data_IF_104240416843
#
_entry.id   IF_104240416843
#
_cell.length_a   1.000
_cell.length_b   1.000
_cell.length_c   1.000
_cell.angle_alpha   90.00
_cell.angle_beta   90.00
_cell.angle_gamma   90.00
#
_symmetry.space_group_name_H-M   'P 1'
#
loop_
_entity.id
_entity.type
_entity.pdbx_description
1 polymer ?
#
# COMPACT_ATOMS: atom_id res chain seq x y z
N UNK A 1 17.15 20.01 -60.24
CA UNK A 1 17.35 20.45 -61.77
C UNK A 1 18.25 21.55 -61.82
N UNK A 2 19.84 21.46 -61.64
CA UNK A 2 20.39 22.37 -63.07
C UNK A 2 22.14 21.42 -63.19
N UNK A 3 22.43 21.41 -64.32
CA UNK A 3 23.69 21.22 -64.66
C UNK A 3 24.44 21.25 -64.11
N UNK A 4 25.55 19.70 -64.20
CA UNK A 4 27.45 19.73 -64.40
C UNK A 4 27.63 18.17 -64.43
N UNK A 5 28.01 18.24 -65.55
CA UNK A 5 28.46 16.68 -66.61
C UNK A 5 30.01 16.39 -66.46
N UNK A 6 30.55 15.57 -66.87
CA UNK A 6 32.23 15.08 -67.49
C UNK A 6 33.01 15.24 -66.48
N UNK A 7 34.10 13.88 -66.38
CA UNK A 7 33.84 12.85 -67.29
C UNK A 7 35.12 11.99 -66.76
N UNK A 8 35.22 10.97 -66.66
CA UNK A 8 35.87 9.94 -66.77
C UNK A 8 37.78 10.00 -67.16
N UNK A 9 38.28 8.92 -66.35
CA UNK A 9 38.85 7.81 -67.04
C UNK A 9 39.18 6.47 -66.23
N UNK A 10 39.12 5.19 -66.28
CA UNK A 10 39.31 4.27 -66.56
C UNK A 10 39.91 3.23 -65.25
N UNK A 11 39.26 1.70 -64.73
CA UNK A 11 39.54 0.67 -64.68
C UNK A 11 40.38 0.65 -62.95
N UNK A 12 40.34 -0.38 -62.55
CA UNK A 12 39.74 -1.90 -62.96
C UNK A 12 39.23 -2.32 -61.62
N UNK A 13 38.43 -3.53 -61.73
CA UNK A 13 37.23 -4.58 -60.56
C UNK A 13 38.43 -5.38 -59.83
N UNK A 14 38.05 -6.15 -59.28
CA UNK A 14 37.39 -6.60 -57.20
C UNK A 14 38.04 -7.20 -56.21
N UNK A 15 37.61 -7.37 -54.86
CA UNK A 15 37.68 -8.21 -54.73
C UNK A 15 38.84 -7.95 -53.27
N UNK A 16 38.51 -8.25 -51.67
CA UNK A 16 39.66 -8.56 -50.90
C UNK A 16 39.76 -8.42 -49.92
N UNK A 17 39.20 -9.01 -49.03
CA UNK A 17 39.18 -9.22 -47.24
C UNK A 17 40.72 -9.24 -46.78
N UNK A 18 40.66 -8.90 -45.36
CA UNK A 18 41.66 -9.41 -44.32
C UNK A 18 42.75 -8.69 -43.93
N UNK A 19 42.47 -8.41 -42.90
CA UNK A 19 43.36 -8.30 -41.43
C UNK A 19 44.86 -7.71 -41.35
N UNK A 20 44.99 -6.29 -40.92
CA UNK A 20 46.16 -6.08 -40.12
C UNK A 20 45.59 -5.97 -38.92
N UNK A 21 46.65 -7.25 -38.07
CA UNK A 21 46.91 -7.53 -37.05
C UNK A 21 48.09 -5.78 -35.89
N UNK A 22 48.05 -5.61 -34.85
CA UNK A 22 48.46 -4.92 -34.56
C UNK A 22 49.48 -3.72 -34.66
N UNK A 23 48.90 -2.59 -33.58
CA UNK A 23 50.19 -2.25 -32.27
C UNK A 23 49.64 -1.66 -31.14
N UNK A 24 50.09 -2.72 -30.15
CA UNK A 24 49.66 -1.80 -28.67
C UNK A 24 49.66 -0.44 -27.94
N UNK A 25 48.86 0.20 -27.01
CA UNK A 25 48.28 -1.01 -25.85
C UNK A 25 48.22 0.38 -24.73
N UNK A 26 47.54 0.33 -24.33
CA UNK A 26 47.56 0.60 -22.60
C UNK A 26 46.36 0.34 -21.54
N UNK A 27 45.82 -0.55 -21.33
CA UNK A 27 45.22 -0.89 -19.99
C UNK A 27 43.86 0.09 -19.66
N UNK A 28 42.56 -0.47 -20.02
CA UNK A 28 41.29 -0.15 -18.93
C UNK A 28 40.54 -1.33 -18.85
N UNK A 29 40.76 -2.40 -18.00
CA UNK A 29 39.74 -3.42 -18.05
C UNK A 29 38.64 -2.71 -16.99
N UNK A 30 37.42 -1.98 -17.39
CA UNK A 30 36.35 -1.57 -17.05
C UNK A 30 35.58 -2.98 -16.73
N UNK A 31 35.80 -3.62 -15.58
CA UNK A 31 35.11 -3.97 -14.53
C UNK A 31 33.53 -3.22 -14.59
N UNK A 32 32.87 -4.12 -15.38
CA UNK A 32 31.42 -3.92 -15.08
C UNK A 32 31.00 -4.66 -13.90
N UNK A 33 31.26 -3.56 -12.64
CA UNK A 33 30.72 -3.92 -11.60
C UNK A 33 29.24 -3.58 -11.65
N UNK A 34 28.24 -4.66 -11.18
CA UNK A 34 26.61 -4.70 -11.31
C UNK A 34 26.59 -3.46 -10.75
N UNK A 35 25.31 -3.03 -10.79
CA UNK A 35 24.67 -1.75 -10.03
C UNK A 35 24.79 -1.95 -8.89
N UNK A 36 25.55 -1.59 -7.83
CA UNK A 36 25.29 -1.93 -6.10
C UNK A 36 23.85 -1.09 -6.26
N UNK A 37 23.30 -1.74 -5.93
CA UNK A 37 21.51 -1.48 -5.62
C UNK A 37 22.06 -1.01 -3.97
N UNK A 38 22.09 0.12 -3.80
CA UNK A 38 21.93 0.46 -2.38
C UNK A 38 20.55 -0.44 -1.67
N UNK A 39 20.45 -1.15 -1.53
CA UNK A 39 19.68 -2.12 -0.60
C UNK A 39 19.68 -1.31 0.71
N UNK A 40 19.06 -1.15 1.34
CA UNK A 40 18.48 -0.38 2.67
C UNK A 40 19.30 -0.75 3.68
N UNK A 41 20.87 -0.21 3.87
CA UNK A 41 21.71 -1.51 4.57
C UNK A 41 21.14 -1.99 5.95
N UNK A 42 19.96 -2.75 6.15
CA UNK A 42 19.73 -3.31 7.32
C UNK A 42 21.29 -3.44 7.67
N UNK A 43 22.25 -2.85 8.76
CA UNK A 43 23.29 -3.04 9.93
C UNK A 43 23.59 -4.95 9.62
N UNK A 44 24.20 -5.28 8.90
CA UNK A 44 24.59 -6.71 9.27
C UNK A 44 24.97 -7.21 10.35
N UNK A 45 24.78 -7.50 11.03
CA UNK A 45 25.46 -7.70 12.55
C UNK A 45 26.95 -8.30 12.04
N UNK A 46 27.97 -7.07 13.08
CA UNK A 46 29.14 -7.25 12.98
C UNK A 46 29.54 -7.70 14.27
N UNK A 47 29.41 -8.55 14.72
CA UNK A 47 29.88 -9.12 15.61
C UNK A 47 31.58 -9.30 15.89
N UNK A 48 32.44 -9.39 16.26
CA UNK A 48 33.70 -9.89 15.85
C UNK A 48 34.29 -11.02 16.96
N UNK A 49 35.07 -12.04 16.49
CA UNK A 49 35.77 -13.12 16.93
C UNK A 49 34.72 -14.07 17.04
N UNK A 50 34.62 -15.28 17.91
CA UNK A 50 33.70 -16.44 18.43
C UNK A 50 32.53 -16.51 18.42
N UNK A 51 31.88 -15.07 19.29
CA UNK A 51 30.96 -14.63 19.39
C UNK A 51 30.07 -14.24 18.29
N UNK A 52 30.64 -13.56 17.09
CA UNK A 52 29.93 -13.57 16.41
C UNK A 52 29.66 -14.72 15.48
N UNK A 53 30.57 -16.33 15.43
CA UNK A 53 30.12 -16.94 14.58
C UNK A 53 29.26 -17.96 15.26
N UNK A 54 29.22 -18.16 16.69
CA UNK A 54 27.86 -18.14 17.79
C UNK A 54 26.64 -17.93 17.56
N UNK A 55 26.39 -16.58 17.28
CA UNK A 55 25.22 -15.72 17.07
C UNK A 55 24.52 -16.22 15.86
N UNK A 56 25.67 -16.37 14.68
CA UNK A 56 25.16 -16.65 13.37
C UNK A 56 24.04 -18.46 13.33
N UNK A 57 25.44 -18.99 14.53
CA UNK A 57 24.90 -20.77 14.43
C UNK A 57 23.79 -20.99 15.13
N UNK A 58 23.49 -20.10 16.24
CA UNK A 58 22.80 -20.49 17.58
C UNK A 58 21.24 -20.71 16.75
N UNK A 59 20.57 -20.28 16.41
CA UNK A 59 19.38 -20.44 15.87
C UNK A 59 19.66 -22.63 15.31
N UNK A 60 20.19 -22.38 14.41
CA UNK A 60 20.45 -23.88 13.23
C UNK A 60 20.72 -25.06 14.45
N UNK A 61 22.10 -24.79 15.59
CA UNK A 61 22.42 -25.24 16.43
C UNK A 61 21.42 -25.91 17.52
N UNK A 62 20.68 -24.82 18.15
CA UNK A 62 19.55 -24.58 19.55
C UNK A 62 18.15 -25.12 19.10
N UNK A 63 17.90 -24.94 17.57
CA UNK A 63 16.21 -24.58 17.18
C UNK A 63 15.54 -23.45 18.25
N UNK A 64 16.38 -22.64 19.03
CA UNK A 64 15.39 -21.82 19.56
C UNK A 64 15.38 -20.37 18.84
N UNK A 65 15.77 -20.55 17.45
CA UNK A 65 15.40 -18.73 16.87
C UNK A 65 14.04 -18.77 16.61
N UNK A 66 13.20 -19.71 16.85
CA UNK A 66 11.78 -19.44 16.92
C UNK A 66 11.25 -19.21 18.07
N UNK A 67 10.34 -18.38 17.87
CA UNK A 67 9.25 -18.45 19.24
C UNK A 67 7.74 -18.49 18.56
N UNK A 68 6.10 -18.99 19.20
CA UNK A 68 5.22 -18.95 18.51
C UNK A 68 4.58 -17.95 17.46
N UNK A 69 4.65 -16.59 17.72
CA UNK A 69 4.23 -15.87 17.27
C UNK A 69 5.30 -15.16 16.54
N UNK A 70 6.88 -15.42 16.02
CA UNK A 70 8.28 -15.09 15.69
C UNK A 70 8.06 -14.81 14.16
N UNK A 71 6.80 -15.01 13.50
CA UNK A 71 6.45 -14.91 12.03
C UNK A 71 6.42 -13.14 11.19
N UNK A 72 6.02 -12.44 12.24
CA UNK A 72 6.30 -11.24 11.59
C UNK A 72 7.28 -10.23 12.40
N UNK A 73 8.18 -11.29 13.25
CA UNK A 73 9.27 -10.61 14.78
C UNK A 73 10.12 -9.63 13.66
N UNK A 74 10.67 -8.83 14.58
CA UNK A 74 11.36 -7.30 13.45
C UNK A 74 10.96 -6.52 12.74
N UNK A 75 9.75 -6.80 12.48
CA UNK A 75 8.93 -5.50 11.48
C UNK A 75 8.23 -4.66 12.68
N UNK A 76 8.15 -3.12 12.44
CA UNK A 76 7.97 -2.53 13.15
C UNK A 76 6.89 -1.55 12.13
N UNK A 77 5.58 -1.46 12.96
CA UNK A 77 4.40 -1.26 11.73
C UNK A 77 4.68 0.39 11.32
N UNK A 78 4.21 0.29 10.48
CA UNK A 78 4.25 2.65 9.72
C UNK A 78 3.02 2.82 10.07
N UNK A 79 2.43 3.75 9.60
CA UNK A 79 1.39 4.79 8.99
C UNK A 79 1.28 4.37 7.54
N UNK A 80 1.76 3.91 6.65
CA UNK A 80 1.62 3.49 5.32
C UNK A 80 0.61 2.55 4.68
N UNK A 81 -0.37 2.98 3.89
CA UNK A 81 -1.06 2.71 2.90
C UNK A 81 -0.21 1.96 1.73
N UNK A 82 -0.40 0.56 1.59
CA UNK A 82 0.14 0.25 0.19
C UNK A 82 -1.06 0.23 -0.78
N UNK A 83 -0.62 1.52 -1.66
CA UNK A 83 -1.44 1.74 -2.57
C UNK A 83 -1.14 0.86 -3.91
N UNK A 84 -2.70 0.33 -4.82
CA UNK A 84 -2.46 -0.79 -5.93
C UNK A 84 -1.61 -1.92 -5.47
N UNK A 85 -1.85 -2.63 -3.94
CA UNK A 85 -0.86 -3.52 -3.31
C UNK A 85 -1.33 -4.75 -4.00
N UNK A 86 -2.53 -5.32 -5.16
CA UNK A 86 -2.21 -5.97 -5.89
C UNK A 86 -1.18 -6.01 -6.90
N UNK A 87 -1.00 -4.95 -7.43
CA UNK A 87 -0.09 -4.96 -8.52
C UNK A 87 1.56 -5.59 -8.12
N UNK A 88 1.99 -5.54 -6.07
CA UNK A 88 2.79 -6.56 -6.42
C UNK A 88 2.52 -7.80 -6.53
N UNK A 89 4.00 -8.38 -6.66
CA UNK A 89 3.80 -10.10 -6.99
C UNK A 89 3.33 -10.88 -5.76
N UNK A 90 3.80 -10.51 -4.37
CA UNK A 90 3.11 -10.78 -3.62
C UNK A 90 2.10 -9.50 -2.64
N UNK A 91 1.07 -9.41 -3.18
CA UNK A 91 0.44 -8.35 -2.51
C UNK A 91 0.33 -8.26 -0.92
N UNK A 92 -0.09 -8.67 -0.07
CA UNK A 92 -0.34 -8.46 1.29
C UNK A 92 0.88 -8.77 2.49
N UNK A 93 1.95 -9.93 1.90
CA UNK A 93 3.10 -9.98 2.73
C UNK A 93 4.44 -8.85 2.09
N UNK A 94 4.24 -8.79 0.96
CA UNK A 94 5.33 -7.28 0.27
C UNK A 94 4.70 -6.38 1.18
N UNK A 95 3.40 -5.90 1.71
CA UNK A 95 3.11 -4.55 2.70
C UNK A 95 3.35 -4.81 3.88
N UNK A 96 3.24 -5.71 4.45
CA UNK A 96 3.30 -6.62 5.72
C UNK A 96 4.60 -6.14 6.35
N UNK A 97 5.68 -7.13 5.14
CA UNK A 97 7.39 -7.34 5.24
C UNK A 97 8.19 -5.92 5.75
N UNK A 98 7.73 -4.96 5.19
CA UNK A 98 7.84 -3.36 5.48
C UNK A 98 7.16 -2.90 6.88
N UNK A 99 6.29 -2.99 7.20
CA UNK A 99 5.59 -2.44 8.17
C UNK A 99 4.18 -1.38 7.97
N UNK A 100 3.87 -1.68 6.53
CA UNK A 100 2.60 -1.58 6.18
C UNK A 100 1.48 -1.72 7.03
N UNK A 101 0.86 -1.08 7.54
CA UNK A 101 -0.78 -1.19 8.41
C UNK A 101 -1.85 -1.16 7.09
N UNK A 102 -1.83 -0.86 6.58
CA UNK A 102 -3.07 -0.71 5.52
C UNK A 102 -2.23 -1.09 3.73
N UNK A 103 -3.33 -1.94 3.61
CA UNK A 103 -3.58 -2.29 1.68
C UNK A 103 -4.72 -2.27 1.02
N UNK A 104 -4.77 -2.63 -0.06
CA UNK A 104 -5.63 -1.97 -0.85
C UNK A 104 -6.26 -2.91 -1.75
N UNK A 105 -7.28 -3.76 -2.23
CA UNK A 105 -7.54 -4.46 -3.19
C UNK A 105 -8.93 -3.87 -4.32
N UNK A 106 -7.86 -3.85 -5.44
CA UNK A 106 -9.42 -3.57 -6.38
C UNK A 106 -10.34 -4.25 -7.14
N UNK A 107 -11.43 -4.45 -6.86
CA UNK A 107 -12.70 -5.79 -6.93
C UNK A 107 -13.69 -5.63 -8.31
N UNK A 108 -13.64 -6.67 -8.76
CA UNK A 108 -14.70 -6.83 -9.97
C UNK A 108 -15.41 -8.24 -10.08
N UNK A 109 -16.52 -8.14 -10.18
CA UNK A 109 -17.62 -9.14 -10.20
C UNK A 109 -17.32 -10.29 -11.69
N UNK A 110 -16.56 -11.33 -11.48
CA UNK A 110 -17.17 -12.30 -12.61
C UNK A 110 -16.85 -13.75 -11.77
N UNK A 111 -18.24 -14.20 -12.84
CA UNK A 111 -18.09 -15.93 -12.54
C UNK A 111 -18.58 -16.07 -11.17
N UNK A 112 -19.38 -15.26 -10.28
CA UNK A 112 -19.66 -15.62 -9.06
C UNK A 112 -18.56 -15.17 -7.97
N UNK A 113 -17.59 -15.01 -8.67
CA UNK A 113 -16.19 -14.47 -7.41
C UNK A 113 -16.00 -13.03 -8.00
N UNK A 114 -14.95 -12.34 -6.45
CA UNK A 114 -14.53 -11.41 -6.42
C UNK A 114 -13.09 -11.36 -7.29
N UNK A 115 -12.76 -11.09 -8.78
CA UNK A 115 -11.56 -11.20 -9.25
C UNK A 115 -10.90 -10.04 -8.60
N UNK A 116 -9.29 -9.64 -8.53
CA UNK A 116 -8.39 -8.59 -8.47
C UNK A 116 -7.38 -8.40 -9.37
N UNK A 117 -7.74 -7.00 -9.23
CA UNK A 117 -7.01 -6.15 -10.79
C UNK A 117 -7.43 -4.69 -10.61
N UNK A 118 -6.40 -3.92 -11.28
CA UNK A 118 -6.87 -2.24 -11.60
C UNK A 118 -7.83 -2.38 -12.78
N UNK A 119 -7.46 -3.29 -13.79
CA UNK A 119 -8.53 -3.03 -15.03
C UNK A 119 -9.03 -5.00 -15.30
N UNK A 120 -10.00 -4.68 -16.41
CA UNK A 120 -10.41 -5.96 -16.70
C UNK A 120 -9.33 -7.14 -17.11
N UNK A 121 -8.41 -6.26 -18.13
CA UNK A 121 -7.53 -6.71 -18.54
C UNK A 121 -6.52 -7.66 -17.75
N UNK A 122 -6.56 -7.46 -16.42
CA UNK A 122 -5.11 -7.49 -15.87
C UNK A 122 -6.18 -8.84 -14.31
N UNK A 123 -7.44 -9.36 -15.12
CA UNK A 123 -7.51 -9.82 -14.01
C UNK A 123 -7.64 -11.58 -14.63
N UNK A 124 -7.16 -12.20 -13.12
CA UNK A 124 -6.97 -13.97 -13.81
C UNK A 124 -8.29 -14.35 -12.35
N UNK A 125 -8.59 -16.10 -12.90
CA UNK A 125 -9.55 -17.01 -12.45
C UNK A 125 -8.90 -17.19 -10.86
N UNK A 126 -7.08 -16.99 -10.95
CA UNK A 126 -6.69 -17.36 -9.27
C UNK A 126 -6.23 -16.22 -8.35
N UNK A 127 -6.82 -15.05 -8.94
CA UNK A 127 -6.27 -13.57 -8.30
C UNK A 127 -7.44 -12.97 -7.48
N UNK A 128 -8.07 -13.98 -6.96
CA UNK A 128 -9.60 -13.57 -5.79
C UNK A 128 -9.11 -12.45 -4.72
N UNK A 129 -10.12 -11.83 -4.57
CA UNK A 129 -10.48 -10.93 -3.02
C UNK A 129 -9.67 -12.15 -1.83
N UNK A 130 -10.05 -13.45 -1.99
CA UNK A 130 -9.96 -14.47 -1.22
C UNK A 130 -8.55 -14.74 -1.01
N UNK A 131 -7.73 -15.01 -2.51
CA UNK A 131 -7.02 -15.71 -2.19
C UNK A 131 -5.23 -14.82 -2.36
N UNK A 132 -5.63 -12.74 -3.03
CA UNK A 132 -4.72 -12.41 -2.11
C UNK A 132 -4.70 -11.52 -0.84
N UNK A 133 -5.74 -11.82 -0.04
CA UNK A 133 -6.06 -10.97 0.77
C UNK A 133 -7.02 -11.99 2.14
N UNK A 134 -7.96 -11.92 1.98
CA UNK A 134 -8.78 -12.76 2.62
C UNK A 134 -7.74 -13.96 3.67
N UNK A 135 -7.46 -14.80 2.96
CA UNK A 135 -6.87 -16.21 3.17
C UNK A 135 -5.46 -15.57 3.85
N UNK A 136 -4.71 -14.91 3.16
CA UNK A 136 -3.56 -14.27 4.20
C UNK A 136 -3.69 -13.60 5.24
N UNK A 137 -4.31 -12.90 5.16
CA UNK A 137 -4.73 -12.21 6.42
C UNK A 137 -5.23 -13.37 7.72
N UNK A 138 -5.75 -14.40 7.43
CA UNK A 138 -6.75 -15.06 8.58
C UNK A 138 -5.05 -16.09 8.60
N UNK A 139 -4.01 -16.64 7.33
CA UNK A 139 -3.49 -17.28 7.99
C UNK A 139 -1.87 -16.66 9.05
N UNK A 140 -2.20 -15.50 8.43
CA UNK A 140 -1.23 -14.38 9.34
C UNK A 140 -1.67 -14.64 11.01
N UNK A 141 -3.19 -14.25 10.97
CA UNK A 141 -3.62 -13.87 12.08
C UNK A 141 -3.67 -15.09 13.31
N UNK A 142 -3.65 -16.15 12.31
CA UNK A 142 -3.93 -17.01 13.12
C UNK A 142 -2.12 -18.09 13.84
N UNK A 143 -1.12 -17.58 12.71
CA UNK A 143 0.15 -17.71 13.16
C UNK A 143 0.46 -16.95 14.48
N UNK A 144 -0.40 -15.57 14.68
CA UNK A 144 0.02 -14.44 15.48
C UNK A 144 -0.69 -14.63 16.97
N UNK A 145 -1.96 -15.93 16.74
CA UNK A 145 -2.84 -16.22 17.41
C UNK A 145 -2.57 -17.80 17.96
N UNK A 146 -1.30 -18.15 18.50
CA UNK A 146 -1.44 -19.85 18.45
C UNK A 146 -2.38 -20.11 20.15
N UNK A 147 -2.59 -21.37 19.63
CA UNK A 147 -2.95 -22.16 21.08
C UNK A 147 -1.78 -23.22 22.07
N UNK A 148 -1.71 -22.63 23.13
CA UNK A 148 -0.41 -23.65 23.71
C UNK A 148 -1.17 -23.72 25.33
N UNK A 149 -0.26 -24.53 25.66
CA UNK A 149 0.03 -24.44 27.45
C UNK A 149 -0.36 -23.63 28.03
N UNK A 150 0.38 -22.42 27.47
CA UNK A 150 0.56 -21.13 28.18
C UNK A 150 -0.28 -20.13 28.01
N UNK A 151 -1.22 -20.05 27.11
CA UNK A 151 -2.40 -19.26 26.77
C UNK A 151 -3.19 -20.18 25.63
N UNK A 152 -4.16 -19.99 25.73
CA UNK A 152 -5.78 -20.54 25.38
C UNK A 152 -6.21 -19.19 24.29
N UNK A 153 -6.33 -17.86 24.63
CA UNK A 153 -6.62 -17.10 24.35
C UNK A 153 -5.45 -15.81 23.63
N UNK A 154 -5.52 -15.70 22.61
CA UNK A 154 -4.63 -14.34 22.10
C UNK A 154 -5.27 -13.47 21.27
N UNK A 155 -5.41 -12.37 21.12
CA UNK A 155 -5.96 -11.30 20.47
C UNK A 155 -4.85 -10.24 19.63
N UNK A 156 -4.29 -10.91 18.95
CA UNK A 156 -2.95 -9.95 18.57
C UNK A 156 -3.14 -9.82 17.12
N UNK A 157 -2.91 -8.93 15.76
CA UNK A 157 -3.29 -8.28 15.09
C UNK A 157 -2.07 -8.84 14.19
N UNK A 158 -1.37 -8.43 13.10
CA UNK A 158 -1.15 -8.61 12.35
C UNK A 158 0.74 -8.50 12.92
N UNK A 159 1.10 -7.56 13.32
CA UNK A 159 2.65 -7.20 14.29
C UNK A 159 2.70 -7.78 15.67
N UNK A 160 3.83 -8.23 15.35
CA UNK A 160 4.16 -9.19 16.51
C UNK A 160 4.30 -8.08 17.97
N UNK A 161 5.19 -6.87 17.36
CA UNK A 161 5.36 -5.52 17.99
C UNK A 161 4.40 -4.77 18.13
N UNK A 162 3.50 -5.26 17.73
CA UNK A 162 2.25 -4.13 18.31
C UNK A 162 0.99 -4.70 18.18
N UNK A 163 0.67 -5.48 18.93
CA UNK A 163 -0.64 -7.08 19.04
C UNK A 163 -1.88 -6.43 18.75
N UNK A 164 -2.36 -4.88 19.31
CA UNK A 164 -3.74 -4.40 19.30
C UNK A 164 -3.67 -3.55 17.52
N UNK A 165 -2.92 -3.76 17.06
CA UNK A 165 -2.86 -2.55 15.37
C UNK A 165 -3.91 -3.43 14.80
N UNK A 166 -4.53 -2.92 14.73
CA UNK A 166 -5.63 -3.15 13.81
C UNK A 166 -5.05 -3.25 11.45
N UNK A 167 -5.17 -3.77 11.21
CA UNK A 167 -5.01 -3.56 9.71
C UNK A 167 -5.87 -3.29 9.15
N UNK A 168 -5.76 -2.34 8.25
CA UNK A 168 -6.58 -1.62 7.49
C UNK A 168 -6.96 -2.29 5.90
N UNK A 169 -7.80 -3.05 5.62
CA UNK A 169 -8.36 -3.49 4.27
C UNK A 169 -9.04 -2.71 3.31
N UNK A 170 -8.45 -1.78 2.52
CA UNK A 170 -9.45 -1.38 1.89
C UNK A 170 -9.99 -2.13 0.73
N UNK A 171 -11.20 -2.33 0.35
CA UNK A 171 -11.72 -2.51 -0.86
C UNK A 171 -12.47 -1.52 -1.83
N UNK A 172 -11.66 -1.03 -3.07
CA UNK A 172 -12.31 -0.55 -3.92
C UNK A 172 -12.96 -1.05 -5.20
N UNK A 173 -14.26 -0.92 -5.03
CA UNK A 173 -15.07 -1.38 -5.99
C UNK A 173 -15.20 -0.91 -7.46
N UNK A 174 -14.80 -1.32 -8.16
CA UNK A 174 -14.43 -0.81 -9.57
C UNK A 174 -16.15 -1.11 -10.18
N UNK A 175 -17.09 -1.03 -10.21
CA UNK A 175 -17.87 -1.61 -10.82
C UNK A 175 -19.23 -2.06 -9.93
N UNK A 176 -20.76 -1.59 -10.44
CA UNK A 176 -21.63 -2.42 -10.02
C UNK A 176 -22.00 -2.91 -7.80
N UNK A 177 -21.63 -1.45 -7.76
CA UNK A 177 -21.42 -1.84 -6.16
C UNK A 177 -22.72 -2.13 -5.33
N UNK A 178 -23.83 -2.36 -6.00
CA UNK A 178 -24.91 -3.14 -5.58
C UNK A 178 -25.16 -4.62 -5.38
N UNK A 179 -24.34 -4.64 -6.51
CA UNK A 179 -24.02 -6.26 -7.13
C UNK A 179 -23.22 -6.87 -5.87
N UNK A 180 -21.71 -6.08 -6.69
CA UNK A 180 -20.58 -6.70 -5.56
C UNK A 180 -20.56 -6.59 -4.07
N UNK A 181 -20.88 -5.36 -3.66
CA UNK A 181 -20.96 -5.20 -2.33
C UNK A 181 -21.35 -6.02 -1.05
N UNK A 182 -22.66 -6.90 -1.63
CA UNK A 182 -23.06 -7.92 -0.85
C UNK A 182 -21.90 -9.12 -0.60
N UNK A 183 -21.27 -9.65 -2.01
CA UNK A 183 -20.26 -10.14 -2.16
C UNK A 183 -19.44 -10.01 -1.09
N UNK A 184 -18.71 -8.85 -1.31
CA UNK A 184 -17.64 -8.24 -0.44
C UNK A 184 -18.02 -8.95 1.13
N UNK A 185 -19.10 -8.25 1.19
CA UNK A 185 -20.03 -8.43 2.92
C UNK A 185 -19.69 -10.04 3.28
N UNK A 186 -20.15 -11.14 2.64
CA UNK A 186 -20.34 -12.84 2.53
C UNK A 186 -18.54 -13.20 2.65
N UNK A 187 -17.50 -13.05 1.75
CA UNK A 187 -16.19 -13.06 2.15
C UNK A 187 -15.38 -12.74 3.05
N UNK A 188 -16.09 -11.61 4.13
CA UNK A 188 -15.62 -11.34 5.46
C UNK A 188 -16.29 -12.22 6.40
N UNK A 189 -16.95 -13.22 6.14
CA UNK A 189 -17.65 -14.09 7.32
C UNK A 189 -16.26 -15.04 7.63
N UNK A 190 -15.43 -15.43 7.53
CA UNK A 190 -14.12 -16.23 8.22
C UNK A 190 -13.59 -15.18 9.14
N UNK A 191 -13.71 -14.24 8.67
CA UNK A 191 -13.49 -12.80 9.64
C UNK A 191 -13.93 -12.38 10.42
N UNK A 192 -15.35 -12.01 10.58
CA UNK A 192 -16.31 -11.92 11.58
C UNK A 192 -16.45 -12.88 12.39
N UNK A 193 -16.44 -14.44 11.97
CA UNK A 193 -17.16 -15.44 12.95
C UNK A 193 -15.80 -15.43 14.25
N UNK A 194 -14.62 -15.03 14.06
CA UNK A 194 -13.40 -15.00 15.05
C UNK A 194 -13.45 -13.44 15.69
N UNK A 195 -14.29 -13.38 14.98
CA UNK A 195 -14.29 -11.61 15.93
C UNK A 195 -13.26 -10.71 15.47
N UNK A 196 -12.34 -10.86 14.70
CA UNK A 196 -11.62 -10.03 14.16
C UNK A 196 -11.61 -8.50 13.73
N UNK A 197 -13.14 -8.71 13.25
CA UNK A 197 -13.28 -7.30 12.44
C UNK A 197 -13.45 -5.90 13.52
N UNK A 198 -12.85 -5.13 13.42
CA UNK A 198 -13.63 -3.90 13.43
C UNK A 198 -14.90 -3.20 13.62
N UNK A 199 -16.00 -3.29 14.52
CA UNK A 199 -17.49 -3.11 14.28
C UNK A 199 -17.98 -2.24 14.97
N UNK A 200 -18.96 -0.98 14.13
CA UNK A 200 -20.07 -0.42 14.63
C UNK A 200 -21.73 -1.08 15.37
N UNK A 201 -21.48 -1.07 16.42
CA UNK A 201 -22.27 -1.84 16.97
C UNK A 201 -23.91 -1.04 17.15
N UNK A 202 -23.85 -0.16 16.70
CA UNK A 202 -25.07 0.61 16.57
C UNK A 202 -25.14 2.18 17.11
N UNK A 203 -23.85 1.73 18.33
CA UNK A 203 -23.93 3.11 19.16
C UNK A 203 -22.56 4.08 19.26
N UNK A 204 -21.37 2.22 19.02
CA UNK A 204 -19.83 2.76 19.20
C UNK A 204 -19.19 1.70 18.33
N UNK A 205 -17.78 2.58 18.09
CA UNK A 205 -16.92 1.61 17.52
C UNK A 205 -16.30 0.70 18.27
N UNK A 206 -16.69 -0.62 18.27
CA UNK A 206 -15.15 -1.58 19.02
C UNK A 206 -14.05 -2.24 17.95
N UNK A 207 -13.35 -2.06 18.47
CA UNK A 207 -11.38 -2.25 17.54
C UNK A 207 -11.80 -3.34 17.16
N UNK A 208 -11.42 -4.21 15.99
CA UNK A 208 -10.86 -5.57 16.19
C UNK A 208 -9.70 -5.46 15.59
N UNK A 209 -8.92 -6.52 14.86
CA UNK A 209 -7.77 -6.93 14.37
C UNK A 209 -7.23 -6.44 12.62
N UNK A 210 -8.82 -6.71 12.04
CA UNK A 210 -8.86 -6.06 10.92
C UNK A 210 -9.85 -4.88 10.67
N UNK A 211 -9.68 -3.85 10.13
CA UNK A 211 -10.74 -2.96 9.99
C UNK A 211 -11.33 -2.64 8.29
N UNK A 212 -12.16 -3.38 7.90
CA UNK A 212 -12.81 -3.27 6.76
C UNK A 212 -13.39 -2.18 5.91
N UNK A 213 -12.47 -1.24 5.06
CA UNK A 213 -13.07 -0.01 4.62
C UNK A 213 -13.49 -0.14 2.81
N UNK A 214 -14.65 0.11 2.84
CA UNK A 214 -15.09 0.59 0.86
C UNK A 214 -14.36 1.78 0.65
N UNK A 215 -14.02 1.96 -0.62
CA UNK A 215 -13.87 2.79 -1.71
C UNK A 215 -14.60 2.72 -2.72
N UNK A 216 -13.81 3.45 -3.70
CA UNK A 216 -14.13 3.41 -5.80
C UNK A 216 -16.22 3.72 -5.55
N UNK A 217 -16.52 2.74 -6.34
CA UNK A 217 -18.00 3.23 -6.59
C UNK A 217 -18.88 3.15 -5.77
N UNK A 218 -18.18 2.32 -4.47
CA UNK A 218 -18.65 1.70 -3.29
C UNK A 218 -19.29 2.99 -1.88
N UNK A 219 -20.23 3.95 -2.33
CA UNK A 219 -20.94 5.11 -1.84
C UNK A 219 -21.52 4.66 -0.57
N UNK A 220 -21.86 5.53 0.45
CA UNK A 220 -21.97 5.34 1.88
C UNK A 220 -23.69 5.23 1.29
N UNK A 221 -24.09 5.64 0.49
CA UNK A 221 -25.71 4.67 0.00
C UNK A 221 -25.55 3.40 0.21
N UNK A 222 -24.61 2.41 -0.44
CA UNK A 222 -24.52 1.23 -0.69
C UNK A 222 -24.17 0.38 0.81
N UNK A 223 -23.08 1.31 1.19
CA UNK A 223 -21.83 0.71 2.53
C UNK A 223 -23.13 0.93 3.65
N UNK A 224 -23.29 1.89 3.65
CA UNK A 224 -23.69 2.35 5.69
C UNK A 224 -25.14 2.70 4.80
N UNK A 225 -26.00 3.05 4.54
CA UNK A 225 -27.57 2.81 4.12
C UNK A 225 -28.37 3.14 5.07
N UNK A 226 -28.31 2.41 5.93
CA UNK A 226 -28.97 2.32 7.67
C UNK A 226 -27.60 2.78 8.48
N UNK A 227 -27.39 4.19 9.02
CA UNK A 227 -25.99 4.38 10.18
C UNK A 227 -25.81 3.33 11.35
N UNK A 228 -27.86 3.10 11.62
CA UNK A 228 -27.65 3.00 13.04
C UNK A 228 -27.56 1.13 13.08
N UNK A 229 -27.52 0.39 11.86
CA UNK A 229 -27.41 -1.40 12.27
C UNK A 229 -25.90 -1.56 12.61
N UNK A 230 -26.13 -2.25 13.19
CA UNK A 230 -24.55 -2.90 13.42
C UNK A 230 -24.20 -3.71 12.10
N UNK A 231 -22.60 -3.23 12.30
CA UNK A 231 -22.12 -3.50 10.51
C UNK A 231 -20.41 -3.77 11.49
N UNK A 232 -19.40 -4.22 10.33
CA UNK A 232 -18.34 -4.63 10.29
C UNK A 232 -16.86 -4.31 9.07
N UNK A 233 -17.55 -2.93 8.66
CA UNK A 233 -17.07 -2.48 8.03
C UNK A 233 -17.18 -0.80 7.95
N UNK A 234 -16.58 -0.27 7.11
CA UNK A 234 -16.72 1.27 6.79
C UNK A 234 -16.69 1.91 5.67
N UNK A 235 -17.18 3.00 5.22
CA UNK A 235 -17.09 3.88 4.24
C UNK A 235 -16.24 5.05 4.09
N UNK A 236 -15.22 5.25 3.70
CA UNK A 236 -14.77 6.35 3.33
C UNK A 236 -15.55 7.44 2.99
N UNK A 237 -14.71 8.57 3.79
CA UNK A 237 -15.36 9.85 3.53
C UNK A 237 -14.42 10.79 2.02
N UNK A 238 -15.20 11.61 1.72
CA UNK A 238 -14.82 12.40 0.78
C UNK A 238 -13.98 13.75 1.24
N UNK A 239 -12.58 13.90 1.06
CA UNK A 239 -11.72 14.78 2.48
C UNK A 239 -12.12 16.13 1.58
N UNK A 240 -12.41 16.39 0.63
CA UNK A 240 -12.43 17.30 -0.46
C UNK A 240 -13.83 18.42 0.10
N UNK A 241 -14.81 17.21 0.91
CA UNK A 241 -16.18 17.84 0.93
C UNK A 241 -16.17 17.92 2.47
N UNK A 242 -15.97 16.97 3.19
CA UNK A 242 -15.89 17.37 4.69
C UNK A 242 -15.46 18.34 5.41
N UNK A 243 -16.48 19.03 5.99
CA UNK A 243 -16.23 19.92 6.95
C UNK A 243 -16.68 21.28 5.78
N UNK A 244 -17.27 21.54 4.74
CA UNK A 244 -16.72 22.64 3.53
C UNK A 244 -18.95 22.61 3.22
N UNK A 245 -18.73 23.77 2.93
CA UNK A 245 -20.20 24.13 2.44
C UNK A 245 -20.89 22.68 1.17
N UNK A 246 -20.20 21.99 0.68
CA UNK A 246 -20.55 20.97 -0.51
C UNK A 246 -20.28 19.93 0.29
N UNK A 247 -20.25 19.60 2.23
CA UNK A 247 -20.47 18.65 2.90
C UNK A 247 -21.60 17.55 2.46
N UNK A 248 -21.57 16.23 2.44
CA UNK A 248 -23.09 15.73 2.11
C UNK A 248 -23.63 15.22 3.62
N UNK A 249 -25.12 15.66 3.16
CA UNK A 249 -25.67 15.58 4.97
C UNK A 249 -27.17 14.72 4.38
N UNK A 250 -27.33 13.89 5.73
CA UNK A 250 -28.80 13.35 5.44
C UNK A 250 -29.78 14.34 5.43
N UNK A 251 -31.28 13.88 4.90
CA UNK A 251 -32.31 14.59 4.62
C UNK A 251 -32.55 15.53 5.24
N UNK A 252 -32.30 15.93 6.28
CA UNK A 252 -32.40 16.89 7.13
C UNK A 252 -31.71 18.02 6.53
N UNK A 253 -30.72 17.79 5.88
CA UNK A 253 -29.96 19.05 5.64
C UNK A 253 -28.83 19.79 6.62
N UNK A 254 -29.04 19.03 7.48
CA UNK A 254 -27.86 19.52 8.72
C UNK A 254 -26.98 18.39 9.28
N UNK A 255 -27.57 17.12 9.65
CA UNK A 255 -26.45 16.02 9.90
C UNK A 255 -25.49 15.78 8.76
N UNK A 256 -24.32 15.62 8.75
CA UNK A 256 -22.91 14.73 8.13
C UNK A 256 -23.57 14.19 7.90
N UNK A 257 -23.09 13.16 6.54
CA UNK A 257 -23.28 11.89 6.42
C UNK A 257 -22.07 11.35 7.01
N UNK A 258 -20.95 11.60 6.60
CA UNK A 258 -19.89 11.02 7.26
C UNK A 258 -19.35 11.44 8.91
N UNK A 259 -19.14 10.78 9.73
CA UNK A 259 -18.69 11.00 10.51
C UNK A 259 -18.05 9.78 11.58
N UNK A 260 -17.42 9.84 12.78
CA UNK A 260 -16.53 8.40 13.47
C UNK A 260 -17.72 7.53 13.28
N UNK A 261 -18.65 7.49 13.12
CA UNK A 261 -20.25 6.54 13.09
C UNK A 261 -19.72 5.47 11.94
N UNK A 262 -19.46 6.33 10.66
CA UNK A 262 -19.42 5.43 9.25
C UNK A 262 -18.41 5.49 8.48
N UNK A 263 -17.35 6.33 8.99
CA UNK A 263 -16.48 6.21 8.22
C UNK A 263 -14.85 6.74 9.43
N UNK A 264 -13.43 5.74 9.05
CA UNK A 264 -12.65 5.99 9.91
C UNK A 264 -11.82 6.56 9.52
N UNK A 265 -11.44 6.86 7.58
CA UNK A 265 -10.79 7.98 7.07
C UNK A 265 -11.80 8.91 6.06
N UNK A 266 -11.13 9.44 6.03
CA UNK A 266 -11.61 10.50 4.65
C UNK A 266 -10.05 10.78 3.68
N UNK A 267 -10.91 10.41 2.56
CA UNK A 267 -9.71 10.38 0.89
C UNK A 267 -9.99 11.61 0.35
N UNK A 268 -8.69 11.94 -0.29
CA UNK A 268 -8.92 12.82 -1.13
C UNK A 268 -7.83 12.94 -2.52
N UNK A 269 -7.73 13.25 -3.78
CA UNK A 269 -6.85 13.25 -4.79
C UNK A 269 -5.69 14.90 -4.22
N UNK A 270 -4.70 14.50 -3.89
CA UNK A 270 -3.82 15.64 -4.09
C UNK A 270 -4.01 16.67 -5.23
N UNK A 271 -3.68 16.14 -6.21
CA UNK A 271 -4.01 17.50 -7.51
C UNK A 271 -5.22 18.13 -7.15
N UNK A 272 -6.32 17.76 -7.07
CA UNK A 272 -7.58 18.03 -6.87
C UNK A 272 -7.56 19.23 -5.55
N UNK A 273 -7.10 19.16 -4.69
CA UNK A 273 -7.30 19.29 -3.47
C UNK A 273 -5.77 20.44 -3.41
N UNK A 274 -4.77 20.71 -3.94
CA UNK A 274 -3.80 21.72 -3.95
C UNK A 274 -3.32 22.56 -5.80
N UNK A 275 -3.95 21.87 -6.68
CA UNK A 275 -3.60 21.65 -7.88
C UNK A 275 -1.92 21.30 -8.45
N UNK A 276 -1.32 21.54 -9.42
CA UNK A 276 -0.12 21.48 -10.04
C UNK A 276 0.97 21.36 -8.77
N UNK A 277 1.85 20.54 -8.02
CA UNK A 277 2.34 20.30 -7.38
C UNK A 277 3.92 20.50 -8.55
N UNK A 278 4.83 20.98 -8.40
CA UNK A 278 6.24 21.15 -8.89
C UNK A 278 7.22 20.05 -8.42
N UNK A 279 7.58 20.71 -7.76
CA UNK A 279 8.95 19.81 -6.24
C UNK A 279 8.71 19.60 -5.42
N UNK A 280 7.65 20.39 -4.37
CA UNK A 280 6.96 20.13 -2.85
C UNK A 280 5.80 20.88 -3.13
N UNK A 281 4.96 20.54 -2.02
CA UNK A 281 4.43 21.56 -1.53
C UNK A 281 4.49 22.96 -1.18
N UNK A 282 3.56 24.34 -1.79
CA UNK A 282 4.06 25.63 -2.16
C UNK A 282 3.32 25.94 -0.39
N UNK A 283 3.57 26.66 0.15
CA UNK A 283 3.15 27.15 1.54
C UNK A 283 1.27 27.41 1.71
N UNK A 284 0.93 27.91 0.19
CA UNK A 284 -0.40 28.26 0.14
C UNK A 284 -1.04 26.38 0.14
N UNK A 285 -0.71 25.56 -0.40
CA UNK A 285 -0.96 24.11 -0.94
C UNK A 285 -0.96 24.13 0.43
N UNK A 286 -0.01 23.74 1.09
CA UNK A 286 0.63 23.12 2.36
C UNK A 286 -0.85 23.54 3.43
N UNK A 287 -1.08 25.34 3.57
CA UNK A 287 -2.48 25.16 4.51
C UNK A 287 -3.96 24.87 3.94
N UNK A 288 -3.76 24.59 2.48
CA UNK A 288 -4.70 23.96 1.87
C UNK A 288 -5.11 22.64 2.41
N UNK A 289 -4.20 21.42 2.54
CA UNK A 289 -3.86 20.25 3.24
C UNK A 289 -3.93 19.98 4.47
N UNK A 290 -3.35 20.99 4.92
CA UNK A 290 -3.77 21.35 6.76
C UNK A 290 -5.31 21.94 7.17
N UNK A 291 -6.11 22.71 6.45
CA UNK A 291 -7.15 23.07 6.62
C UNK A 291 -8.38 21.68 6.03
N UNK A 292 -7.76 20.82 5.40
CA UNK A 292 -8.74 19.64 4.66
C UNK A 292 -8.48 18.86 6.36
N UNK A 293 -7.08 18.39 6.70
CA UNK A 293 -7.01 17.52 7.52
C UNK A 293 -7.66 18.03 8.75
N UNK A 294 -7.68 18.91 9.20
CA UNK A 294 -8.35 19.75 10.42
C UNK A 294 -10.15 19.83 10.49
N UNK A 295 -10.59 19.56 9.27
CA UNK A 295 -11.95 19.47 8.95
C UNK A 295 -12.03 17.80 9.06
N UNK A 296 -11.42 16.89 8.53
CA UNK A 296 -11.66 15.56 8.92
C UNK A 296 -11.45 15.24 10.48
N UNK A 297 -10.37 15.81 10.89
CA UNK A 297 -10.26 15.81 12.45
C UNK A 297 -11.31 15.80 12.84
N UNK A 298 -12.00 17.26 12.79
CA UNK A 298 -13.23 17.48 13.83
C UNK A 298 -14.42 16.79 13.52
N UNK A 299 -14.21 15.97 12.89
CA UNK A 299 -15.61 14.68 12.33
C UNK A 299 -14.96 13.27 13.06
N UNK A 300 -13.87 13.10 13.47
CA UNK A 300 -13.35 12.28 14.17
C UNK A 300 -12.42 11.18 13.02
N UNK A 301 -12.41 11.63 12.07
CA UNK A 301 -11.70 11.33 10.98
C UNK A 301 -10.23 10.98 10.37
N UNK A 302 -9.44 10.11 10.42
CA UNK A 302 -8.27 10.36 9.98
C UNK A 302 -8.31 10.27 8.29
N UNK A 303 -7.28 10.67 8.09
CA UNK A 303 -6.50 11.16 6.68
C UNK A 303 -5.82 10.57 6.01
N UNK A 304 -6.56 10.26 4.05
CA UNK A 304 -5.71 9.88 3.28
C UNK A 304 -4.92 10.32 2.45
N UNK A 305 -4.35 10.87 1.48
CA UNK A 305 -4.30 11.52 0.46
C UNK A 305 -3.65 10.98 -0.57
N UNK A 306 -4.17 10.82 -1.55
CA UNK A 306 -3.61 9.71 -3.12
C UNK A 306 -3.18 10.57 -4.62
N UNK A 307 -2.89 10.00 -5.15
CA UNK A 307 -2.11 10.26 -6.50
C UNK A 307 -1.02 11.74 -6.10
N UNK A 308 -0.01 11.30 -4.75
CA UNK A 308 1.29 11.72 -4.76
C UNK A 308 2.10 11.32 -6.11
N UNK A 309 2.71 12.14 -6.31
CA UNK A 309 3.85 12.60 -7.51
C UNK A 309 4.58 11.04 -7.10
N UNK A 310 4.67 10.62 -8.41
CA UNK A 310 5.17 9.31 -8.43
C UNK A 310 6.89 9.08 -9.18
N UNK A 311 6.55 10.38 -9.72
CA UNK A 311 8.51 10.88 -10.46
C UNK A 311 9.02 12.30 -10.59
N UNK A 312 10.14 13.32 -10.54
CA UNK A 312 11.28 12.02 -9.85
C UNK A 312 10.62 11.49 -8.13
N UNK A 313 11.81 10.69 -7.89
CA UNK A 313 12.10 10.30 -6.21
C UNK A 313 12.05 11.37 -5.15
N UNK A 314 12.68 12.59 -5.98
CA UNK A 314 13.15 13.63 -5.17
C UNK A 314 11.64 14.62 -4.69
N UNK A 315 10.90 14.34 -5.68
CA UNK A 315 9.77 15.24 -5.89
C UNK A 315 8.80 14.23 -5.20
N UNK A 316 8.46 13.41 -4.77
CA UNK A 316 8.15 12.02 -4.26
C UNK A 316 8.50 12.37 -2.82
N UNK A 317 9.49 12.07 -2.57
CA UNK A 317 9.97 12.20 -1.04
C UNK A 317 9.72 13.50 -0.42
N UNK A 318 10.29 14.69 -1.47
CA UNK A 318 9.37 15.71 -0.79
C UNK A 318 8.17 16.23 -0.03
N UNK A 319 7.24 15.97 -1.22
CA UNK A 319 6.08 15.66 -1.01
C UNK A 319 5.39 14.62 0.16
N UNK A 320 5.64 13.58 0.17
CA UNK A 320 5.80 12.53 1.65
C UNK A 320 6.15 13.52 2.99
N UNK A 321 7.01 13.67 2.66
CA UNK A 321 8.10 14.65 4.18
C UNK A 321 6.97 15.21 4.71
N UNK A 322 6.72 16.57 3.28
CA UNK A 322 5.51 17.47 4.09
C UNK A 322 4.22 16.88 4.25
N UNK A 323 3.97 15.68 3.79
CA UNK A 323 2.17 15.12 4.22
C UNK A 323 2.40 14.28 5.63
N UNK A 324 3.95 13.50 6.09
CA UNK A 324 4.18 13.03 7.24
C UNK A 324 4.13 14.23 8.49
N UNK A 325 5.18 15.25 8.07
CA UNK A 325 4.59 16.13 8.85
C UNK A 325 3.44 17.12 9.48
N UNK A 326 2.64 16.93 8.81
CA UNK A 326 0.69 17.11 8.91
C UNK A 326 0.62 15.88 9.41
N UNK A 327 -0.58 15.45 10.05
CA UNK A 327 -0.79 14.67 10.94
C UNK A 327 -1.75 13.76 10.12
N UNK A 328 -1.51 13.32 9.04
CA UNK A 328 -2.58 12.01 8.26
C UNK A 328 -2.40 11.30 8.95
N UNK A 329 -3.40 10.39 8.80
CA UNK A 329 -3.57 9.01 9.26
C UNK A 329 -2.77 8.18 8.84
N UNK A 330 -2.38 7.97 7.18
CA UNK A 330 -2.45 6.95 6.46
C UNK A 330 -1.13 7.89 5.51
N UNK A 331 0.51 7.82 4.78
CA UNK A 331 1.08 7.69 3.97
C UNK A 331 0.28 6.91 2.79
N UNK A 332 -0.28 7.19 1.81
CA UNK A 332 -0.29 6.88 0.70
C UNK A 332 0.73 6.35 -0.61
N UNK A 333 1.38 5.43 -0.84
CA UNK A 333 2.57 4.80 -1.75
C UNK A 333 2.11 3.53 -2.33
N UNK A 334 2.89 4.04 -3.83
CA UNK A 334 2.92 2.98 -4.52
C UNK A 334 4.34 1.98 -4.36
N UNK A 335 5.41 3.12 -4.10
CA UNK A 335 6.73 2.73 -3.65
C UNK A 335 7.28 2.16 -2.04
N UNK A 336 6.56 1.35 -1.68
CA UNK A 336 6.90 0.57 -0.58
C UNK A 336 8.36 0.61 0.14
N UNK A 337 8.91 0.15 -0.30
CA UNK A 337 10.85 -0.08 -0.09
C UNK A 337 10.91 1.32 0.83
N UNK A 338 10.75 2.61 -0.18
CA UNK A 338 11.33 4.02 -0.24
C UNK A 338 10.75 4.57 0.34
N UNK A 339 8.87 4.25 0.93
CA UNK A 339 8.28 4.69 1.90
C UNK A 339 8.77 4.29 3.40
N UNK A 340 9.46 2.94 3.56
CA UNK A 340 9.49 2.00 4.74
C UNK A 340 11.04 2.72 5.38
N UNK A 341 11.79 2.48 4.42
CA UNK A 341 13.30 2.81 4.41
C UNK A 341 14.12 3.77 3.70
N UNK A 342 13.11 4.83 3.11
CA UNK A 342 14.02 5.65 2.45
C UNK A 342 14.59 6.96 3.56
N UNK A 343 15.66 7.28 3.25
CA UNK A 343 15.71 8.89 4.08
C UNK A 343 15.10 9.37 3.50
N UNK A 344 13.93 10.22 4.19
CA UNK A 344 13.09 11.38 3.80
C UNK A 344 12.60 12.03 4.94
#
# INVERSE_FOLDING_TARGET
MWYGTHADNYKTLPVGVYTLDSILGFIAQVFFAPPILAYGANAVWSGSGHIAQFVEQWSQKTGLGNYPTSFTRGIVPKPIHSHNDYWQEVPFYKAISVGAISVEADVYLRDGDLLVGHEEAALSPNRTLRSLYINPIIETLERQNPESKYTNETHCGIFDQSCHRSLYLWVDVKEQPEKIWPIVVAQLAPLRERDWLTKWDGKKIIPGLVTVISTGRATYKVVVGNKTRPRDYFVDAPLLEVGTPAEPKEKDGKTPLYDRSTSIFAVGHLGEAVGRVQSKLTGPQLKKVEQLVKNAHSRGLQTRIWDTPGWSSQRRRNVWRQLADIPVGLLNVDDLEDAAFGDW
#
